data_IF_857570940845
#
_entry.id   IF_857570940845
#
_cell.length_a   1.000
_cell.length_b   1.000
_cell.length_c   1.000
_cell.angle_alpha   90.00
_cell.angle_beta   90.00
_cell.angle_gamma   90.00
#
_symmetry.space_group_name_H-M   'P 1'
#
loop_
_entity.id
_entity.type
_entity.pdbx_description
1 polymer ?
#
# COMPACT_ATOMS: atom_id res chain seq x y z
N UNK A 1 55.06 -10.33 13.70
CA UNK A 1 53.72 -11.19 14.20
C UNK A 1 53.16 -9.88 15.42
N UNK A 2 52.37 -9.11 15.32
CA UNK A 2 51.90 -8.37 16.53
C UNK A 2 50.78 -7.53 15.56
N UNK A 3 50.83 -7.25 14.15
CA UNK A 3 49.90 -6.52 13.54
C UNK A 3 48.33 -6.39 13.03
N UNK A 4 48.33 -8.17 12.94
CA UNK A 4 46.96 -8.66 11.74
C UNK A 4 45.55 -9.25 12.71
N UNK A 5 46.35 -8.68 13.73
CA UNK A 5 44.34 -10.00 14.74
C UNK A 5 43.64 -8.58 15.56
N UNK A 6 43.91 -7.11 15.23
CA UNK A 6 43.06 -5.92 15.76
C UNK A 6 41.77 -5.72 14.85
N UNK A 7 42.13 -6.04 13.43
CA UNK A 7 41.27 -5.64 12.22
C UNK A 7 40.24 -6.44 12.14
N UNK A 8 39.79 -7.79 12.53
CA UNK A 8 38.81 -8.61 12.95
C UNK A 8 37.66 -7.89 13.56
N UNK A 9 38.41 -7.75 15.05
CA UNK A 9 37.69 -7.61 16.06
C UNK A 9 36.88 -6.55 15.79
N UNK A 10 37.00 -5.76 15.30
CA UNK A 10 35.98 -4.01 14.52
C UNK A 10 35.08 -3.88 13.54
N UNK A 11 35.12 -5.48 13.24
CA UNK A 11 34.16 -5.49 11.76
C UNK A 11 32.85 -6.02 11.92
N UNK A 12 32.80 -7.29 13.47
CA UNK A 12 31.54 -7.49 13.94
C UNK A 12 30.79 -7.08 14.79
N UNK A 13 31.51 -6.17 15.23
CA UNK A 13 30.60 -4.47 16.43
C UNK A 13 29.88 -3.97 15.14
N UNK A 14 30.01 -3.88 14.49
CA UNK A 14 29.36 -2.65 13.46
C UNK A 14 28.35 -3.55 12.18
N UNK A 15 28.07 -4.34 12.78
CA UNK A 15 26.86 -5.39 12.07
C UNK A 15 25.68 -5.12 12.69
N UNK A 16 25.87 -5.58 14.19
CA UNK A 16 25.02 -5.21 15.02
C UNK A 16 24.05 -4.14 15.66
N UNK A 17 24.76 -2.63 15.38
CA UNK A 17 24.75 -1.22 15.56
C UNK A 17 23.59 -0.94 14.07
N UNK A 18 23.83 -1.60 13.14
CA UNK A 18 23.34 -1.05 12.17
C UNK A 18 21.72 -1.50 11.72
N UNK A 19 21.54 -2.68 12.43
CA UNK A 19 20.33 -3.18 12.66
C UNK A 19 19.75 -2.63 13.55
N UNK A 20 19.98 -2.35 14.33
CA UNK A 20 19.25 -1.50 15.74
C UNK A 20 19.08 0.19 15.25
N UNK A 21 19.62 0.56 14.81
CA UNK A 21 19.94 1.65 14.31
C UNK A 21 19.01 2.75 12.80
N UNK A 22 18.63 1.21 12.34
CA UNK A 22 17.48 1.10 11.28
C UNK A 22 15.83 1.41 11.78
N UNK A 23 15.83 1.14 12.87
CA UNK A 23 14.15 1.18 13.48
C UNK A 23 14.04 2.07 14.07
N UNK A 24 15.00 2.66 14.77
CA UNK A 24 14.97 4.18 15.41
C UNK A 24 14.86 5.33 14.34
N UNK A 25 15.68 5.11 12.70
CA UNK A 25 15.39 6.17 11.51
C UNK A 25 14.16 5.99 10.59
N UNK A 26 13.30 4.57 10.57
CA UNK A 26 12.71 4.32 10.24
C UNK A 26 10.99 5.32 10.45
N UNK A 27 11.46 5.26 11.85
CA UNK A 27 10.35 6.10 12.80
C UNK A 27 10.78 7.39 13.32
N UNK A 28 11.23 7.93 12.53
CA UNK A 28 12.04 9.09 13.58
C UNK A 28 10.79 10.47 13.09
N UNK A 29 9.81 10.34 14.43
CA UNK A 29 9.06 10.82 14.47
C UNK A 29 9.12 12.82 14.85
N UNK A 30 8.14 13.32 14.43
CA UNK A 30 8.26 14.59 14.87
C UNK A 30 7.12 14.88 16.34
N UNK A 31 6.31 14.00 16.45
CA UNK A 31 5.29 14.24 17.05
C UNK A 31 4.75 13.08 17.51
N UNK A 32 4.66 12.30 19.14
CA UNK A 32 3.51 11.29 19.65
C UNK A 32 2.31 11.59 20.73
N UNK A 33 1.37 11.75 19.71
CA UNK A 33 -0.13 12.12 20.62
C UNK A 33 -0.64 10.78 21.00
N UNK A 34 -1.14 10.81 22.53
CA UNK A 34 -2.52 9.86 22.86
C UNK A 34 -3.69 10.18 21.73
N UNK A 35 -4.08 8.96 20.85
CA UNK A 35 -5.05 8.94 19.97
C UNK A 35 -6.55 8.51 20.44
N UNK A 36 -6.15 7.09 21.13
CA UNK A 36 -7.46 6.35 22.37
C UNK A 36 -6.66 5.44 23.04
N UNK A 37 -8.15 5.15 23.87
CA UNK A 37 -7.40 3.75 24.95
C UNK A 37 -8.16 2.16 24.19
N UNK A 38 -7.50 1.49 23.92
CA UNK A 38 -7.95 0.18 23.36
C UNK A 38 -8.27 -0.49 24.90
N UNK A 39 -9.05 -1.48 25.14
CA UNK A 39 -9.17 -2.54 25.97
C UNK A 39 -9.11 -3.75 25.37
N UNK A 40 -8.45 -4.85 25.75
CA UNK A 40 -8.85 -6.41 25.59
C UNK A 40 -8.55 -6.90 26.69
N UNK A 41 -9.55 -7.80 27.06
CA UNK A 41 -10.21 -8.75 28.18
C UNK A 41 -9.95 -7.52 29.21
N UNK A 42 -9.10 -7.95 29.89
CA UNK A 42 -8.71 -6.84 31.24
C UNK A 42 -7.59 -6.66 31.23
N UNK A 43 -7.13 -5.95 29.78
CA UNK A 43 -5.71 -5.18 29.65
C UNK A 43 -6.14 -4.18 28.83
N UNK A 44 -5.59 -2.63 29.47
CA UNK A 44 -5.67 -1.40 29.13
C UNK A 44 -4.59 -0.32 27.87
N UNK A 45 -4.67 -0.50 27.10
CA UNK A 45 -3.70 -0.29 25.78
C UNK A 45 -3.82 1.80 25.64
N UNK A 46 -2.91 2.34 25.72
CA UNK A 46 -2.72 3.57 25.36
C UNK A 46 -2.25 3.58 23.85
N UNK A 47 -3.02 3.85 22.73
CA UNK A 47 -2.89 4.05 21.45
C UNK A 47 -2.31 5.77 21.04
N UNK A 48 -1.40 5.49 20.45
CA UNK A 48 -0.77 6.98 20.39
C UNK A 48 -0.62 6.79 18.56
N UNK A 49 -0.62 7.78 18.45
CA UNK A 49 -0.76 8.71 16.89
C UNK A 49 0.16 9.33 16.41
N UNK A 50 1.12 8.84 15.76
CA UNK A 50 2.71 9.31 15.29
C UNK A 50 2.83 9.98 14.09
N UNK A 51 3.14 11.33 14.26
CA UNK A 51 3.42 12.42 13.22
C UNK A 51 4.89 12.62 13.01
N UNK A 52 5.28 12.74 11.52
CA UNK A 52 6.02 13.29 11.28
C UNK A 52 6.92 14.65 11.59
N UNK A 53 7.81 14.89 11.04
CA UNK A 53 8.25 16.56 11.22
C UNK A 53 7.54 17.55 10.49
N UNK A 54 6.73 17.06 9.49
CA UNK A 54 5.44 18.49 9.00
C UNK A 54 4.24 18.12 9.56
N UNK A 55 4.05 17.26 11.03
CA UNK A 55 2.59 17.32 11.40
C UNK A 55 1.61 16.27 11.01
N UNK A 56 1.75 15.67 9.52
CA UNK A 56 1.16 14.53 8.77
C UNK A 56 1.19 13.05 9.93
N UNK A 57 0.25 12.55 10.34
CA UNK A 57 0.17 10.85 10.27
C UNK A 57 0.94 10.20 9.14
N UNK A 58 1.51 9.16 10.62
CA UNK A 58 2.72 7.96 9.57
C UNK A 58 1.77 6.78 10.35
N UNK A 59 1.86 6.59 11.32
CA UNK A 59 1.35 5.25 12.50
C UNK A 59 0.63 5.79 13.35
N UNK A 60 0.08 4.49 14.20
CA UNK A 60 0.06 4.57 15.30
C UNK A 60 0.60 3.28 16.40
N UNK A 61 0.67 3.52 17.36
CA UNK A 61 1.95 2.63 18.28
C UNK A 61 0.68 2.28 19.87
N UNK A 62 1.36 0.86 20.28
CA UNK A 62 1.38 0.77 20.96
C UNK A 62 2.30 -0.06 21.83
N UNK A 63 2.59 0.06 23.37
CA UNK A 63 3.01 -0.78 23.79
C UNK A 63 2.76 -2.16 24.57
N UNK A 64 2.89 -2.98 23.92
CA UNK A 64 2.29 -4.74 24.67
C UNK A 64 3.24 -5.22 25.57
N UNK A 65 2.66 -5.22 26.64
CA UNK A 65 3.52 -5.94 27.76
C UNK A 65 2.37 -6.97 28.36
N UNK A 66 3.41 -8.01 28.92
CA UNK A 66 2.72 -9.22 29.34
C UNK A 66 3.38 -10.33 29.63
N UNK A 67 2.51 -11.23 30.11
CA UNK A 67 3.03 -12.59 29.86
C UNK A 67 2.63 -13.82 28.90
N UNK A 68 3.45 -14.18 28.27
CA UNK A 68 3.51 -15.41 27.26
C UNK A 68 2.86 -16.87 27.46
N UNK A 69 3.10 -17.13 28.58
CA UNK A 69 2.37 -18.44 28.53
C UNK A 69 2.48 -18.73 30.24
N UNK A 70 1.40 -19.58 30.50
CA UNK A 70 0.64 -19.67 31.93
C UNK A 70 2.46 -20.36 33.18
N UNK A 71 3.16 -20.91 32.69
CA UNK A 71 3.97 -22.03 33.38
C UNK A 71 5.38 -21.09 33.72
N UNK A 72 5.22 -19.73 33.19
CA UNK A 72 6.41 -18.84 33.52
C UNK A 72 7.73 -19.09 32.84
N UNK A 73 7.84 -20.24 31.70
CA UNK A 73 9.06 -20.56 31.00
C UNK A 73 9.35 -19.87 30.28
N UNK A 74 8.08 -19.19 29.75
CA UNK A 74 8.72 -17.87 28.51
C UNK A 74 8.97 -16.41 29.17
N UNK A 75 10.28 -15.63 28.41
CA UNK A 75 10.42 -14.05 29.34
C UNK A 75 8.69 -13.42 28.89
N UNK A 76 8.26 -12.27 29.52
CA UNK A 76 7.25 -11.78 28.98
C UNK A 76 7.86 -10.77 28.09
N UNK A 77 6.69 -9.99 26.90
CA UNK A 77 6.75 -9.52 25.99
C UNK A 77 6.77 -7.93 26.44
N UNK A 78 8.09 -7.72 25.50
CA UNK A 78 7.52 -6.09 26.12
C UNK A 78 8.09 -5.29 24.67
N UNK A 79 7.25 -4.93 23.88
CA UNK A 79 7.32 -4.85 22.62
C UNK A 79 6.37 -3.39 21.86
N UNK A 80 7.17 -2.73 21.14
CA UNK A 80 5.91 -1.61 20.60
C UNK A 80 5.92 -2.04 19.17
N UNK A 81 4.36 -1.90 18.95
CA UNK A 81 3.98 -2.33 17.98
C UNK A 81 3.62 -1.28 17.10
N UNK A 82 3.30 -1.30 15.75
CA UNK A 82 2.92 -0.07 15.05
C UNK A 82 2.05 -0.96 13.96
N UNK A 83 0.86 0.14 13.55
CA UNK A 83 0.16 -0.01 12.46
C UNK A 83 0.07 1.42 11.19
N UNK A 84 -0.12 1.27 10.34
CA UNK A 84 -0.53 2.40 9.61
C UNK A 84 -1.77 2.99 9.79
N UNK A 85 -2.38 3.80 8.42
CA UNK A 85 -3.52 4.60 9.17
C UNK A 85 -4.52 3.64 8.46
N UNK A 86 -4.63 2.70 8.00
CA UNK A 86 -5.83 1.75 7.78
C UNK A 86 -6.02 0.42 8.81
N UNK A 87 -4.65 0.65 9.89
CA UNK A 87 -4.93 -0.49 10.90
C UNK A 87 -4.24 -1.44 10.44
N UNK A 88 -3.53 -1.32 9.36
CA UNK A 88 -2.12 -2.93 8.78
C UNK A 88 -1.40 -3.11 10.05
N UNK A 89 -0.62 -4.07 10.29
CA UNK A 89 0.57 -4.19 10.68
C UNK A 89 1.65 -4.06 9.97
N UNK A 90 2.19 -2.80 10.44
CA UNK A 90 3.12 -2.14 9.74
C UNK A 90 4.52 -2.41 10.42
N UNK A 91 5.11 -2.64 11.45
CA UNK A 91 6.01 -3.39 11.86
C UNK A 91 6.14 -3.22 13.54
N UNK A 92 7.34 -4.25 14.29
CA UNK A 92 7.21 -4.00 15.85
C UNK A 92 8.61 -3.74 16.03
N UNK A 93 8.77 -2.91 17.24
CA UNK A 93 10.27 -2.75 17.86
C UNK A 93 10.41 -3.52 19.14
N UNK A 94 12.12 -3.90 19.08
CA UNK A 94 12.21 -4.62 20.93
C UNK A 94 13.68 -3.83 20.98
N UNK A 95 13.86 -3.14 22.74
CA UNK A 95 14.79 -2.84 23.15
C UNK A 95 15.90 -4.16 22.92
N UNK A 96 17.36 -4.30 23.41
CA UNK A 96 18.60 -5.15 23.86
C UNK A 96 18.16 -5.72 25.08
N UNK A 97 17.36 -4.95 26.21
CA UNK A 97 17.12 -5.75 27.39
C UNK A 97 15.68 -6.41 27.30
N UNK A 98 14.57 -6.20 25.87
CA UNK A 98 13.44 -6.84 26.12
C UNK A 98 13.15 -7.98 24.68
N UNK A 99 14.43 -8.11 24.32
CA UNK A 99 14.40 -9.17 23.42
C UNK A 99 13.59 -10.51 23.54
N UNK A 100 12.84 -10.42 21.95
CA UNK A 100 12.10 -11.98 21.60
C UNK A 100 12.82 -12.93 22.29
N UNK A 101 11.91 -14.43 22.81
CA UNK A 101 12.95 -15.48 22.81
C UNK A 101 12.17 -16.60 22.49
N UNK A 102 12.48 -17.47 22.07
CA UNK A 102 12.04 -18.55 21.98
C UNK A 102 11.88 -19.08 23.51
N UNK A 103 11.37 -20.89 23.23
CA UNK A 103 11.58 -21.76 24.47
C UNK A 103 13.30 -21.49 24.73
N UNK A 104 13.14 -21.44 26.21
CA UNK A 104 14.81 -22.10 26.73
C UNK A 104 15.41 -20.39 26.69
N UNK A 105 14.39 -19.67 26.76
CA UNK A 105 15.02 -18.36 26.72
C UNK A 105 16.26 -17.55 25.34
N UNK A 106 15.93 -18.73 24.46
CA UNK A 106 16.99 -18.58 23.27
C UNK A 106 16.71 -17.27 22.35
N UNK A 107 17.33 -16.33 22.69
CA UNK A 107 16.74 -14.90 21.51
C UNK A 107 16.63 -15.23 20.12
N UNK A 108 15.83 -14.68 19.62
CA UNK A 108 15.28 -14.89 18.29
C UNK A 108 16.39 -14.37 17.63
N UNK A 109 16.67 -14.66 16.47
CA UNK A 109 17.73 -14.68 15.30
C UNK A 109 17.10 -13.54 13.81
N UNK A 110 17.90 -13.03 13.63
CA UNK A 110 17.68 -11.94 12.29
C UNK A 110 16.68 -12.69 11.54
N UNK A 111 16.25 -14.28 11.23
CA UNK A 111 15.47 -14.62 10.59
C UNK A 111 14.36 -14.53 11.32
N UNK A 112 14.12 -14.90 12.51
CA UNK A 112 12.78 -15.23 13.14
C UNK A 112 12.64 -14.20 12.88
N UNK A 113 12.60 -12.69 13.46
CA UNK A 113 12.00 -11.10 13.25
C UNK A 113 11.35 -11.19 11.81
N UNK A 114 12.10 -11.60 11.05
CA UNK A 114 11.55 -11.27 9.90
C UNK A 114 10.17 -12.44 8.97
N UNK A 115 10.59 -13.99 9.90
CA UNK A 115 9.32 -14.02 9.64
C UNK A 115 8.27 -14.04 10.81
N UNK A 116 8.34 -13.97 11.97
CA UNK A 116 7.49 -12.77 12.60
C UNK A 116 6.89 -11.92 12.06
N UNK A 117 7.74 -10.63 11.37
CA UNK A 117 6.80 -9.73 10.91
C UNK A 117 5.91 -10.60 9.57
N UNK A 118 6.22 -11.47 8.82
CA UNK A 118 5.54 -11.69 8.07
C UNK A 118 4.11 -12.73 8.62
N UNK A 119 4.50 -13.07 9.05
CA UNK A 119 3.00 -13.87 10.23
C UNK A 119 2.28 -12.86 10.67
N UNK A 120 2.62 -11.24 11.54
CA UNK A 120 2.32 -10.67 11.91
C UNK A 120 1.25 -9.83 10.60
N UNK A 121 1.74 -9.51 9.55
CA UNK A 121 1.02 -8.78 8.08
C UNK A 121 -0.14 -9.89 7.93
N UNK A 122 0.28 -11.03 7.69
CA UNK A 122 -1.04 -12.03 7.42
C UNK A 122 -1.90 -12.15 7.99
N UNK A 123 -3.31 -11.42 7.95
CA UNK A 123 -4.52 -11.41 8.63
C UNK A 123 -5.34 -12.48 8.23
N UNK A 124 -4.74 -13.33 7.30
CA UNK A 124 -5.42 -14.50 6.92
C UNK A 124 -4.55 -15.74 7.29
N UNK A 125 -3.70 -15.73 8.43
CA UNK A 125 -2.94 -16.98 8.88
C UNK A 125 -4.09 -18.16 9.28
N UNK A 126 -3.50 -18.92 9.43
CA UNK A 126 -4.26 -20.24 10.08
C UNK A 126 -4.27 -20.08 12.04
N UNK A 127 -3.35 -19.02 12.33
CA UNK A 127 -3.67 -18.66 13.81
C UNK A 127 -5.14 -18.25 13.73
N UNK A 128 -5.19 -17.58 12.65
CA UNK A 128 -7.25 -16.81 13.53
C UNK A 128 -7.88 -17.66 13.67
N UNK A 129 -8.07 -19.09 12.77
CA UNK A 129 -8.80 -20.37 13.03
C UNK A 129 -8.83 -21.65 14.03
N UNK A 130 -7.61 -21.51 14.70
CA UNK A 130 -7.44 -22.54 15.78
C UNK A 130 -6.59 -22.03 16.90
N UNK A 131 -7.45 -23.05 17.88
CA UNK A 131 -6.50 -22.75 19.26
C UNK A 131 -5.46 -22.99 19.54
N UNK A 132 -4.37 -22.07 20.54
CA UNK A 132 -3.53 -22.32 21.14
C UNK A 132 -3.17 -23.94 21.17
N UNK A 133 -3.85 -24.83 21.37
CA UNK A 133 -3.25 -26.18 22.08
C UNK A 133 -3.48 -27.30 20.94
N UNK A 134 -4.16 -26.84 20.02
CA UNK A 134 -4.28 -27.17 18.40
C UNK A 134 -2.69 -27.20 17.97
N UNK A 135 -2.26 -25.95 17.88
CA UNK A 135 -0.77 -25.71 17.53
C UNK A 135 0.44 -26.60 17.93
N UNK A 136 0.11 -27.27 19.03
CA UNK A 136 1.25 -28.23 19.35
C UNK A 136 1.07 -29.88 19.28
N UNK A 137 2.29 -30.38 18.84
CA UNK A 137 2.45 -31.70 18.58
C UNK A 137 2.30 -32.21 20.02
N UNK A 138 1.05 -33.15 20.21
CA UNK A 138 0.56 -33.60 21.54
C UNK A 138 1.39 -35.09 21.76
N UNK A 139 2.32 -35.61 20.92
CA UNK A 139 3.39 -36.49 21.12
C UNK A 139 4.84 -36.44 21.14
N UNK A 140 4.92 -35.13 20.92
CA UNK A 140 6.49 -34.45 21.43
C UNK A 140 6.61 -33.51 23.02
N UNK A 141 7.27 -34.07 23.85
CA UNK A 141 7.30 -33.62 24.50
C UNK A 141 8.95 -32.76 24.58
N UNK A 142 9.31 -31.64 25.24
CA UNK A 142 10.14 -31.11 24.97
C UNK A 142 10.59 -30.40 26.35
N UNK A 143 12.04 -30.92 26.96
CA UNK A 143 12.06 -30.52 28.40
C UNK A 143 13.26 -28.85 28.39
N UNK A 144 12.69 -28.55 29.41
CA UNK A 144 14.12 -26.99 29.27
C UNK A 144 15.52 -27.16 30.08
N UNK A 145 16.26 -26.82 29.24
CA UNK A 145 17.24 -26.67 30.11
C UNK A 145 17.94 -25.77 31.11
N UNK A 146 17.08 -24.98 30.80
CA UNK A 146 17.13 -23.64 32.48
C UNK A 146 16.22 -23.66 33.21
N UNK A 147 15.46 -24.44 33.47
CA UNK A 147 14.23 -24.77 34.36
C UNK A 147 14.66 -26.70 34.42
N UNK A 148 15.09 -26.74 35.57
CA UNK A 148 14.76 -28.19 36.07
C UNK A 148 13.03 -28.28 36.43
N UNK A 149 12.43 -29.67 35.71
CA UNK A 149 10.86 -30.02 35.96
C UNK A 149 9.86 -29.25 35.11
N UNK A 150 10.64 -28.32 34.13
CA UNK A 150 9.71 -27.81 33.64
C UNK A 150 9.75 -29.14 31.67
N UNK A 151 8.84 -29.31 31.33
CA UNK A 151 8.48 -29.62 30.25
C UNK A 151 7.41 -29.25 29.04
N UNK A 152 7.28 -28.48 28.32
CA UNK A 152 6.69 -28.51 27.18
C UNK A 152 6.35 -29.29 25.87
N UNK A 153 5.52 -28.52 24.97
CA UNK A 153 5.09 -29.27 23.82
C UNK A 153 5.88 -28.81 22.36
N UNK A 154 5.90 -29.19 21.97
CA UNK A 154 6.37 -28.96 20.34
C UNK A 154 5.41 -28.50 19.92
N UNK A 155 6.31 -27.50 18.58
CA UNK A 155 5.08 -26.87 17.73
C UNK A 155 5.19 -27.75 16.84
N UNK A 156 3.08 -28.54 16.22
CA UNK A 156 2.81 -29.24 15.42
C UNK A 156 3.44 -29.02 13.54
N UNK A 157 4.22 -29.87 13.04
CA UNK A 157 4.53 -29.53 11.92
C UNK A 157 3.83 -28.86 10.98
N UNK A 158 2.25 -29.69 11.15
CA UNK A 158 1.01 -28.35 10.55
C UNK A 158 1.21 -27.02 10.18
N UNK A 159 1.82 -26.70 11.41
CA UNK A 159 1.70 -24.89 11.65
C UNK A 159 3.23 -24.51 11.32
N UNK A 160 4.05 -25.50 11.37
CA UNK A 160 5.50 -24.28 11.16
C UNK A 160 5.77 -23.14 9.82
N UNK A 161 4.95 -23.33 8.80
CA UNK A 161 4.68 -21.68 8.52
C UNK A 161 4.51 -20.73 8.93
N UNK A 162 3.20 -20.91 9.88
CA UNK A 162 2.36 -20.02 10.33
C UNK A 162 3.16 -19.59 11.88
N UNK A 163 4.55 -20.31 12.06
CA UNK A 163 5.11 -19.95 13.54
C UNK A 163 6.40 -19.71 13.55
N UNK A 164 7.19 -19.29 14.30
CA UNK A 164 8.31 -18.74 14.43
C UNK A 164 8.79 -20.46 15.54
N UNK A 165 8.90 -21.68 14.91
CA UNK A 165 9.62 -22.49 15.65
C UNK A 165 9.70 -22.73 16.68
N UNK A 166 9.70 -23.02 18.29
CA UNK A 166 9.91 -22.92 19.34
C UNK A 166 9.82 -21.58 19.61
N UNK A 167 8.38 -20.85 19.59
CA UNK A 167 7.69 -19.33 20.07
C UNK A 167 6.58 -19.05 20.13
N UNK A 168 6.30 -20.33 19.19
CA UNK A 168 3.91 -20.77 19.35
C UNK A 168 3.42 -20.07 20.54
N UNK A 169 3.68 -19.43 21.31
CA UNK A 169 2.81 -18.89 22.25
C UNK A 169 3.05 -17.30 21.95
N UNK A 170 4.43 -16.89 21.69
CA UNK A 170 4.92 -15.49 21.47
C UNK A 170 4.58 -15.50 20.66
N UNK A 171 4.32 -15.75 19.03
CA UNK A 171 3.67 -15.58 17.91
C UNK A 171 2.05 -15.68 18.06
N UNK A 172 1.22 -16.45 18.51
CA UNK A 172 0.27 -16.66 19.03
C UNK A 172 -0.20 -15.14 19.50
N UNK A 173 0.38 -14.94 20.71
CA UNK A 173 -0.23 -13.59 21.61
C UNK A 173 -0.48 -12.28 20.56
N UNK A 174 0.97 -12.41 20.30
CA UNK A 174 1.35 -10.89 18.94
C UNK A 174 0.11 -10.80 18.00
N UNK A 175 0.25 -12.12 17.15
CA UNK A 175 -1.13 -12.31 16.16
C UNK A 175 -2.31 -11.74 16.33
N UNK A 176 -2.48 -12.61 17.26
CA UNK A 176 -4.07 -12.02 18.26
C UNK A 176 -4.22 -10.38 18.78
N UNK A 177 -2.90 -9.93 19.27
CA UNK A 177 -3.13 -8.63 19.72
C UNK A 177 -3.13 -7.81 18.44
N UNK A 178 -2.03 -7.84 17.46
CA UNK A 178 -2.00 -7.11 15.78
C UNK A 178 -3.37 -7.18 14.94
N UNK A 179 -4.06 -8.30 15.06
CA UNK A 179 -5.25 -8.76 14.20
C UNK A 179 -6.07 -8.58 14.87
N UNK A 180 -6.28 -8.14 15.98
CA UNK A 180 -7.78 -7.78 17.02
C UNK A 180 -8.73 -6.70 16.78
N UNK A 181 -9.56 -6.27 17.11
CA UNK A 181 -10.10 -5.29 17.17
C UNK A 181 -9.61 -3.75 17.12
N UNK A 182 -8.00 -3.89 17.84
CA UNK A 182 -7.96 -2.59 17.84
C UNK A 182 -7.65 -2.14 16.19
N UNK A 183 -7.65 -2.91 15.22
CA UNK A 183 -7.38 -2.21 13.74
C UNK A 183 -8.62 -1.49 13.37
N UNK A 184 -9.58 -2.05 13.49
CA UNK A 184 -10.68 -1.41 13.38
C UNK A 184 -11.35 0.02 14.04
N UNK A 185 -10.89 -0.21 15.19
CA UNK A 185 -10.65 1.16 16.49
C UNK A 185 -9.45 2.04 15.73
N UNK A 186 -8.25 1.90 15.46
CA UNK A 186 -7.07 2.31 14.40
C UNK A 186 -7.88 2.73 13.21
N UNK A 187 -8.91 2.26 12.21
CA UNK A 187 -9.33 2.93 11.13
C UNK A 187 -10.26 3.92 10.93
N UNK A 188 -11.35 3.80 12.56
CA UNK A 188 -12.16 4.44 12.77
C UNK A 188 -12.03 5.81 12.98
N UNK A 189 -10.94 5.60 13.80
CA UNK A 189 -9.87 6.60 14.66
C UNK A 189 -9.48 7.85 13.21
N UNK A 190 -9.21 6.61 12.65
CA UNK A 190 -8.39 7.62 11.61
C UNK A 190 -9.00 8.36 10.43
N UNK A 191 -10.38 7.31 9.92
CA UNK A 191 -11.67 8.48 9.43
C UNK A 191 -11.98 9.30 10.50
N UNK A 192 -11.77 9.84 11.25
CA UNK A 192 -12.59 10.51 12.46
C UNK A 192 -11.56 11.71 12.39
N UNK A 193 -10.79 11.45 12.77
CA UNK A 193 -9.08 12.57 13.44
C UNK A 193 -8.17 13.24 12.49
N UNK A 194 -7.98 12.08 12.06
CA UNK A 194 -6.83 12.21 10.72
C UNK A 194 -7.15 12.25 9.60
N UNK A 195 -8.18 12.00 8.45
CA UNK A 195 -8.41 11.79 7.23
C UNK A 195 -8.91 13.17 6.93
N UNK A 196 -8.13 14.39 6.98
CA UNK A 196 -8.60 15.90 7.09
C UNK A 196 -8.40 16.09 5.14
N UNK A 197 -9.30 17.18 4.57
CA UNK A 197 -8.51 17.12 3.23
C UNK A 197 -7.35 17.36 3.14
N UNK A 198 -6.26 17.96 4.25
CA UNK A 198 -4.98 17.89 3.68
C UNK A 198 -4.27 16.66 3.43
N UNK A 199 -4.73 15.76 4.76
CA UNK A 199 -3.99 14.56 5.01
C UNK A 199 -4.75 13.65 3.79
N UNK A 200 -5.78 13.46 2.89
CA UNK A 200 -6.38 12.89 2.06
C UNK A 200 -5.77 13.41 0.61
N UNK A 201 -5.39 14.82 0.60
CA UNK A 201 -4.55 15.38 -0.32
C UNK A 201 -3.30 14.43 -0.54
N UNK A 202 -2.72 14.54 0.49
CA UNK A 202 -1.38 14.10 0.58
C UNK A 202 -1.20 12.51 0.37
N UNK A 203 -2.05 12.00 1.61
CA UNK A 203 -2.51 10.46 1.18
C UNK A 203 -2.85 9.75 -0.35
N UNK A 204 -3.48 10.40 -0.95
CA UNK A 204 -3.44 10.13 -2.81
C UNK A 204 -2.33 10.06 -3.38
N UNK A 205 -1.50 11.69 -3.01
CA UNK A 205 -0.18 10.99 -4.12
C UNK A 205 0.55 10.33 -3.45
N UNK A 206 0.74 9.47 -2.24
CA UNK A 206 1.86 8.84 -1.45
C UNK A 206 2.35 8.26 -1.96
N UNK A 207 1.76 7.29 -3.48
CA UNK A 207 2.29 6.37 -3.98
C UNK A 207 2.20 5.12 -3.06
N UNK A 208 1.39 5.25 -2.26
CA UNK A 208 0.82 3.93 -1.43
C UNK A 208 -0.28 3.64 -1.83
N UNK A 209 -0.61 2.01 -2.12
CA UNK A 209 -1.24 1.52 -3.21
C UNK A 209 -2.53 1.37 -2.10
N UNK A 210 -2.05 0.49 -0.87
CA UNK A 210 -3.61 0.52 -0.21
C UNK A 210 -4.05 1.43 0.27
N UNK A 211 -3.14 3.14 0.60
CA UNK A 211 -4.15 4.07 0.88
C UNK A 211 -4.96 4.69 -0.36
N UNK A 212 -3.97 4.84 -1.54
CA UNK A 212 -4.82 5.24 -2.51
C UNK A 212 -6.38 4.50 -3.04
N UNK A 213 -5.71 3.26 -2.87
CA UNK A 213 -7.40 2.69 -3.11
C UNK A 213 -8.72 2.41 -2.21
N UNK A 214 -8.13 2.54 -1.05
CA UNK A 214 -9.18 2.73 0.45
C UNK A 214 -9.75 4.40 -0.03
N UNK A 215 -8.68 5.47 -0.21
CA UNK A 215 -9.17 6.72 -0.08
C UNK A 215 -10.16 6.92 -1.71
N UNK A 216 -9.44 6.61 -2.61
CA UNK A 216 -10.33 6.96 -3.83
C UNK A 216 -11.65 6.19 -3.60
N UNK A 217 -12.06 5.03 -2.99
CA UNK A 217 -12.67 4.13 -2.68
C UNK A 217 -13.84 4.28 -2.06
N UNK A 218 -13.68 4.99 -0.93
CA UNK A 218 -13.97 5.88 0.26
C UNK A 218 -14.35 7.71 0.26
N UNK A 219 -13.89 8.15 -0.86
CA UNK A 219 -14.40 9.89 -0.86
C UNK A 219 -15.31 10.06 -1.11
N UNK A 220 -16.79 10.41 -0.14
CA UNK A 220 -17.52 10.97 -0.28
C UNK A 220 -17.86 11.58 -1.52
N UNK A 221 -19.07 11.89 -2.05
CA UNK A 221 -19.66 11.85 -3.67
C UNK A 221 -19.21 13.47 -3.49
N UNK A 222 -19.80 14.39 -2.19
CA UNK A 222 -19.84 15.67 -1.96
C UNK A 222 -18.62 16.18 -1.84
N UNK A 223 -17.12 15.48 -1.66
CA UNK A 223 -15.94 16.05 -1.46
C UNK A 223 -15.44 15.69 -2.71
N UNK A 224 -16.02 14.72 -4.06
CA UNK A 224 -14.96 14.47 -4.83
C UNK A 224 -14.82 15.91 -5.73
N UNK A 225 -15.43 16.73 -5.61
CA UNK A 225 -14.81 18.27 -6.34
C UNK A 225 -13.67 18.47 -5.75
N UNK A 226 -13.89 18.15 -4.36
CA UNK A 226 -12.47 19.35 -3.25
C UNK A 226 -11.07 18.23 -4.13
N UNK A 227 -11.23 16.99 -4.43
CA UNK A 227 -9.83 16.02 -4.45
C UNK A 227 -9.66 15.97 -5.88
N UNK A 228 -10.63 16.55 -6.63
CA UNK A 228 -10.70 16.17 -8.24
C UNK A 228 -9.38 16.41 -8.75
N UNK A 229 -8.64 17.21 -8.24
CA UNK A 229 -6.86 17.31 -8.91
C UNK A 229 -5.98 16.35 -8.63
N UNK A 230 -5.86 16.15 -7.30
CA UNK A 230 -5.69 14.85 -6.88
C UNK A 230 -6.05 13.33 -8.13
N UNK A 231 -7.11 13.52 -7.97
CA UNK A 231 -7.34 12.20 -8.78
C UNK A 231 -7.14 12.37 -10.52
N UNK A 232 -6.87 13.41 -10.72
CA UNK A 232 -5.96 13.77 -12.36
C UNK A 232 -5.16 13.65 -12.52
N UNK A 233 -4.28 14.29 -11.03
CA UNK A 233 -2.82 13.38 -11.21
C UNK A 233 -2.66 11.92 -11.03
N UNK A 234 -3.16 11.16 -10.43
CA UNK A 234 -3.33 9.81 -10.48
C UNK A 234 -3.59 9.07 -11.91
N UNK A 235 -4.08 9.95 -12.96
CA UNK A 235 -4.17 9.18 -14.45
C UNK A 235 -2.57 8.71 -14.82
N UNK A 236 -1.39 9.18 -14.23
CA UNK A 236 -0.25 9.23 -14.43
C UNK A 236 0.26 7.81 -13.23
N UNK A 237 -0.79 7.66 -12.45
CA UNK A 237 0.07 6.57 -11.16
C UNK A 237 0.75 5.62 -12.14
N UNK A 238 1.77 4.78 -11.40
CA UNK A 238 2.64 3.84 -11.48
C UNK A 238 1.99 2.55 -11.37
N UNK A 239 0.84 2.57 -10.71
CA UNK A 239 0.36 1.34 -10.33
C UNK A 239 -0.66 1.42 -11.45
N UNK A 240 -1.06 -0.26 -11.75
CA UNK A 240 -2.16 -0.80 -13.19
C UNK A 240 -3.39 -0.66 -12.78
N UNK A 241 -3.74 -0.17 -11.19
CA UNK A 241 -5.06 0.01 -11.44
C UNK A 241 -5.45 1.41 -10.72
N UNK A 242 -4.62 2.09 -9.82
CA UNK A 242 -5.06 3.15 -9.34
C UNK A 242 -5.51 4.77 -10.51
N UNK A 243 -5.19 4.13 -11.97
CA UNK A 243 -5.40 5.47 -12.61
C UNK A 243 -6.72 5.03 -12.84
N UNK A 244 -7.01 3.91 -13.15
CA UNK A 244 -8.54 3.37 -13.56
C UNK A 244 -9.53 3.26 -12.51
N UNK A 245 -9.24 3.28 -10.72
CA UNK A 245 -10.29 3.63 -10.10
C UNK A 245 -10.24 5.01 -9.57
N UNK A 246 -9.28 6.27 -10.31
CA UNK A 246 -9.20 7.75 -10.07
C UNK A 246 -10.45 8.09 -11.63
N UNK A 247 -10.44 7.36 -12.18
CA UNK A 247 -10.94 7.57 -13.32
C UNK A 247 -12.28 7.76 -13.26
N UNK A 248 -12.52 6.38 -12.53
CA UNK A 248 -14.54 6.41 -12.32
C UNK A 248 -14.59 7.36 -11.60
N UNK A 249 -14.21 7.58 -10.29
CA UNK A 249 -14.60 9.14 -9.17
C UNK A 249 -14.43 10.03 -10.32
N UNK A 250 -13.69 10.23 -11.19
CA UNK A 250 -14.01 11.43 -11.80
C UNK A 250 -15.50 12.06 -11.96
N UNK A 251 -16.19 13.56 -11.65
CA UNK A 251 -17.48 14.17 -12.51
C UNK A 251 -17.56 13.84 -13.84
N UNK A 252 -18.50 13.57 -14.25
CA UNK A 252 -18.79 13.57 -16.12
C UNK A 252 -18.37 15.17 -16.37
N UNK A 253 -18.58 16.39 -15.62
CA UNK A 253 -18.34 17.94 -16.45
C UNK A 253 -17.20 17.89 -16.18
N UNK A 254 -16.04 17.07 -15.73
CA UNK A 254 -15.05 17.17 -15.65
C UNK A 254 -14.18 17.11 -16.88
N UNK A 255 -14.43 16.23 -18.07
CA UNK A 255 -14.68 15.64 -18.70
C UNK A 255 -14.55 16.53 -20.21
N UNK A 256 -15.85 17.82 -19.90
CA UNK A 256 -15.19 18.87 -21.12
C UNK A 256 -15.19 19.85 -21.00
N UNK A 257 -14.15 19.96 -19.88
CA UNK A 257 -13.01 21.11 -19.25
C UNK A 257 -11.70 20.78 -20.65
N UNK A 258 -11.76 21.76 -21.12
CA UNK A 258 -10.88 22.04 -22.04
C UNK A 258 -9.22 21.59 -21.72
N UNK A 259 -8.91 21.89 -20.69
CA UNK A 259 -7.42 22.13 -20.04
C UNK A 259 -7.60 20.40 -19.84
N UNK A 260 -8.41 20.00 -19.42
CA UNK A 260 -8.24 18.06 -19.09
C UNK A 260 -7.87 17.16 -20.27
N UNK A 261 -9.00 17.70 -21.68
CA UNK A 261 -9.08 17.11 -22.33
C UNK A 261 -7.33 17.37 -23.46
N UNK A 262 -7.03 18.49 -23.29
CA UNK A 262 -5.40 18.85 -23.43
C UNK A 262 -4.36 17.92 -23.00
N UNK A 263 -4.53 18.43 -21.78
CA UNK A 263 -3.98 16.99 -20.61
C UNK A 263 -3.66 15.63 -20.86
N UNK A 264 -4.56 15.22 -21.06
CA UNK A 264 -4.96 13.69 -21.52
C UNK A 264 -4.27 13.30 -22.60
N UNK A 265 -4.40 14.33 -23.90
CA UNK A 265 -4.58 13.87 -25.26
C UNK A 265 -2.55 13.90 -25.21
N UNK A 266 -1.80 14.92 -24.48
CA UNK A 266 -0.42 15.19 -25.06
C UNK A 266 0.02 13.59 -23.75
N UNK A 267 -0.80 13.38 -22.96
CA UNK A 267 -0.36 12.26 -21.77
C UNK A 267 -0.46 10.70 -22.65
N UNK A 268 -0.92 10.28 -23.50
CA UNK A 268 -1.43 9.44 -24.45
C UNK A 268 -0.73 8.41 -24.68
N UNK A 269 1.07 8.94 -25.10
CA UNK A 269 2.26 7.68 -25.34
C UNK A 269 2.00 7.13 -23.67
N UNK A 270 1.86 7.91 -22.47
CA UNK A 270 2.74 7.69 -21.46
C UNK A 270 1.44 6.46 -20.76
N UNK A 271 0.30 6.96 -21.08
CA UNK A 271 -0.85 6.00 -20.44
C UNK A 271 -0.81 4.25 -20.83
N UNK A 272 -1.44 4.30 -19.53
CA UNK A 272 -1.21 2.54 -19.83
C UNK A 272 -2.63 2.22 -20.90
N UNK A 273 -2.58 1.09 -21.56
CA UNK A 273 -3.84 1.02 -22.72
C UNK A 273 -5.21 0.65 -22.27
N UNK A 274 -5.49 0.37 -20.98
CA UNK A 274 -6.51 0.52 -20.07
C UNK A 274 -7.19 1.71 -20.21
N UNK A 275 -6.09 2.76 -19.53
CA UNK A 275 -6.11 4.18 -19.58
C UNK A 275 -7.01 5.17 -20.59
N UNK A 276 -6.47 4.70 -21.65
CA UNK A 276 -6.27 4.97 -22.96
C UNK A 276 -7.64 5.07 -23.37
N UNK A 277 -8.21 3.47 -23.30
CA UNK A 277 -9.75 3.15 -23.42
C UNK A 277 -10.31 3.86 -22.78
N UNK A 278 -10.53 3.84 -21.57
CA UNK A 278 -11.51 4.67 -20.57
C UNK A 278 -11.48 6.14 -21.10
N UNK A 279 -10.52 6.90 -21.08
CA UNK A 279 -10.29 8.07 -21.36
C UNK A 279 -10.87 8.70 -22.47
N UNK A 280 -10.82 7.68 -23.83
CA UNK A 280 -11.11 7.51 -25.09
C UNK A 280 -12.92 7.58 -25.08
N UNK A 281 -13.18 6.55 -24.38
CA UNK A 281 -14.82 6.04 -23.95
C UNK A 281 -15.45 7.55 -23.87
N UNK A 282 -15.08 8.16 -22.32
CA UNK A 282 -15.51 9.17 -21.78
C UNK A 282 -15.66 10.38 -23.06
N UNK A 283 -14.21 10.44 -23.68
CA UNK A 283 -14.46 12.00 -24.47
C UNK A 283 -15.17 11.48 -25.95
N UNK A 284 -15.65 10.74 -25.91
CA UNK A 284 -16.04 10.11 -27.49
C UNK A 284 -17.55 10.45 -28.06
N UNK A 285 -18.41 11.13 -26.48
CA UNK A 285 -19.80 11.66 -26.87
C UNK A 285 -19.76 13.54 -26.51
N UNK A 286 -18.33 13.95 -26.39
CA UNK A 286 -17.88 15.40 -26.04
C UNK A 286 -17.56 16.36 -27.49
N UNK A 287 -18.34 17.68 -27.63
CA UNK A 287 -17.48 18.39 -28.32
C UNK A 287 -16.83 18.37 -27.40
N UNK A 288 -15.25 18.42 -28.65
CA UNK A 288 -13.87 18.67 -28.29
C UNK A 288 -13.54 20.25 -29.43
N UNK A 289 -13.02 20.98 -28.29
CA UNK A 289 -12.66 22.06 -29.15
C UNK A 289 -11.03 21.69 -30.24
N UNK A 290 -11.11 22.76 -31.17
CA UNK A 290 -10.26 22.37 -32.56
C UNK A 290 -8.68 21.80 -31.62
N UNK A 291 -8.73 22.77 -30.76
CA UNK A 291 -6.82 22.77 -30.60
C UNK A 291 -6.72 21.39 -29.71
N UNK A 292 -8.04 20.86 -29.37
CA UNK A 292 -7.52 19.59 -28.13
C UNK A 292 -7.28 18.17 -29.30
N UNK A 293 -8.68 18.53 -30.24
CA UNK A 293 -8.40 18.00 -31.71
C UNK A 293 -7.36 18.08 -32.22
N UNK A 294 -6.46 18.53 -32.37
CA UNK A 294 -5.29 18.49 -32.83
C UNK A 294 -4.19 18.03 -32.24
N UNK A 295 -4.16 17.76 -30.90
CA UNK A 295 -4.00 16.95 -29.24
C UNK A 295 -4.31 15.30 -30.23
N UNK A 296 -5.43 15.21 -29.95
CA UNK A 296 -5.66 13.72 -30.73
C UNK A 296 -5.24 13.23 -31.65
N UNK A 297 -5.07 13.90 -32.36
CA UNK A 297 -4.60 13.99 -34.17
C UNK A 297 -3.26 13.45 -34.18
N UNK A 298 -2.64 14.28 -32.92
CA UNK A 298 -1.00 13.91 -32.57
C UNK A 298 -0.97 12.76 -31.97
N UNK A 299 -1.69 12.54 -30.99
CA UNK A 299 -1.50 10.89 -30.29
C UNK A 299 -2.00 10.09 -31.23
N UNK A 300 -3.00 9.63 -32.39
CA UNK A 300 -3.03 8.97 -33.68
C UNK A 300 -2.04 7.79 -33.08
N UNK A 301 -0.28 7.95 -34.17
CA UNK A 301 0.45 7.21 -34.35
C UNK A 301 0.61 6.19 -33.06
N UNK A 302 0.32 6.24 -31.57
CA UNK A 302 0.85 5.69 -30.65
C UNK A 302 -0.53 5.25 -30.11
N UNK A 303 -2.02 4.75 -30.95
CA UNK A 303 -2.86 4.31 -30.69
C UNK A 303 -3.08 2.46 -31.32
N UNK A 304 -3.81 1.52 -31.09
CA UNK A 304 -4.06 0.43 -31.96
C UNK A 304 -5.38 0.19 -31.33
N UNK A 305 -5.81 -1.01 -31.89
CA UNK A 305 -7.12 -1.67 -31.75
C UNK A 305 -8.68 -0.55 -31.51
N UNK A 306 -8.93 -1.28 -30.52
CA UNK A 306 -10.55 -0.30 -30.12
C UNK A 306 -10.10 1.34 -29.95
N UNK A 307 -8.64 1.07 -29.30
CA UNK A 307 -8.50 2.77 -28.99
C UNK A 307 -8.40 3.66 -30.48
N UNK A 308 -7.96 3.04 -31.72
CA UNK A 308 -8.48 3.77 -33.01
C UNK A 308 -9.91 3.81 -33.58
N UNK A 309 -10.55 3.00 -32.66
CA UNK A 309 -12.18 3.12 -32.95
C UNK A 309 -12.41 4.17 -32.12
N UNK A 310 -12.08 4.10 -31.27
CA UNK A 310 -13.01 5.94 -30.36
C UNK A 310 -12.40 6.64 -30.63
N UNK A 311 -10.94 7.22 -31.13
CA UNK A 311 -10.09 8.22 -31.40
C UNK A 311 -10.97 8.60 -32.77
N UNK A 312 -11.03 7.72 -34.08
CA UNK A 312 -12.02 8.41 -34.94
C UNK A 312 -13.22 8.11 -34.82
N UNK A 313 -13.76 7.90 -33.51
CA UNK A 313 -15.62 8.02 -33.63
C UNK A 313 -15.15 9.23 -32.85
N UNK A 314 -14.25 9.95 -31.93
CA UNK A 314 -14.25 11.25 -31.64
C UNK A 314 -14.13 12.27 -32.93
N UNK A 315 -13.23 11.85 -33.91
CA UNK A 315 -13.19 12.65 -34.57
C UNK A 315 -14.52 13.12 -35.87
N UNK A 316 -15.14 12.15 -36.21
CA UNK A 316 -16.15 11.24 -36.54
C UNK A 316 -17.56 12.61 -36.20
N UNK A 317 -17.70 12.49 -34.97
CA UNK A 317 -18.50 13.35 -34.15
C UNK A 317 -18.68 14.49 -33.92
N UNK A 318 -17.01 15.22 -34.34
CA UNK A 318 -16.50 16.78 -34.38
C UNK A 318 -16.06 16.78 -36.11
N UNK A 319 -16.70 16.17 -36.84
CA UNK A 319 -16.54 16.33 -38.46
C UNK A 319 -16.50 17.50 -39.20
N UNK A 320 -17.66 18.28 -38.45
CA UNK A 320 -17.31 19.69 -39.20
C UNK A 320 -16.39 20.85 -38.72
N UNK A 321 -16.03 20.36 -37.67
CA UNK A 321 -14.65 21.06 -37.06
C UNK A 321 -13.26 20.42 -37.80
N UNK A 322 -13.42 19.02 -37.87
CA UNK A 322 -11.98 18.64 -38.87
C UNK A 322 -12.37 18.74 -40.18
N UNK A 323 -13.42 18.82 -40.96
CA UNK A 323 -13.71 19.52 -42.39
C UNK A 323 -12.48 20.76 -42.88
N UNK A 324 -13.22 21.45 -41.83
CA UNK A 324 -12.92 23.26 -41.85
C UNK A 324 -11.70 23.46 -41.80
N UNK A 325 -11.20 23.10 -40.52
CA UNK A 325 -10.08 23.43 -39.69
C UNK A 325 -8.99 22.18 -39.69
N UNK A 326 -9.34 20.95 -39.37
CA UNK A 326 -8.24 20.19 -39.10
C UNK A 326 -7.75 19.09 -40.35
N UNK A 327 -8.20 19.31 -42.02
CA UNK A 327 -8.29 18.63 -42.91
C UNK A 327 -6.72 18.22 -43.60
N UNK A 328 -5.70 18.94 -43.06
CA UNK A 328 -4.36 19.18 -43.57
C UNK A 328 -3.94 18.25 -42.26
N UNK A 329 -4.25 17.99 -40.86
CA UNK A 329 -3.87 17.36 -40.13
C UNK A 329 -4.58 16.13 -39.75
N UNK A 330 -5.32 15.42 -40.75
CA UNK A 330 -5.94 14.47 -40.47
C UNK A 330 -5.20 14.04 -41.94
N UNK A 331 -4.85 14.53 -42.88
CA UNK A 331 -4.21 13.99 -43.99
C UNK A 331 -2.91 13.11 -43.79
N UNK A 332 -2.20 14.02 -42.73
CA UNK A 332 -0.72 13.63 -42.27
C UNK A 332 -0.83 12.74 -41.81
N UNK A 333 -1.90 11.71 -41.29
CA UNK A 333 -1.74 10.66 -40.86
C UNK A 333 -1.69 9.33 -41.69
N UNK A 334 -2.26 9.89 -43.39
CA UNK A 334 -2.32 9.08 -43.94
C UNK A 334 -0.74 8.54 -44.60
N UNK A 335 0.80 9.21 -44.00
CA UNK A 335 2.00 9.27 -44.21
C UNK A 335 2.34 8.53 -42.74
N UNK A 336 1.53 8.01 -41.86
CA UNK A 336 1.88 7.32 -40.77
C UNK A 336 2.13 5.91 -41.45
N UNK A 337 3.64 5.01 -40.81
CA UNK A 337 3.79 3.58 -41.23
C UNK A 337 2.87 2.40 -40.59
N UNK A 338 1.25 2.76 -40.76
CA UNK A 338 0.83 1.94 -39.89
C UNK A 338 -0.55 1.36 -40.85
N UNK A 339 -1.05 0.89 -41.38
CA UNK A 339 -1.97 -0.29 -42.03
C UNK A 339 -3.16 0.37 -41.81
N UNK A 340 -3.62 0.05 -40.11
CA UNK A 340 -4.86 0.20 -39.83
C UNK A 340 -5.12 1.87 -39.55
N UNK A 341 -4.26 2.83 -39.27
CA UNK A 341 -4.19 4.11 -39.16
C UNK A 341 -4.77 4.73 -40.49
N UNK A 342 -4.32 4.25 -41.83
CA UNK A 342 -4.31 4.66 -42.93
C UNK A 342 -5.77 4.20 -43.45
N UNK A 343 -6.00 3.20 -43.13
CA UNK A 343 -7.89 2.22 -43.63
C UNK A 343 -8.73 3.59 -42.55
N UNK A 344 -9.00 3.50 -41.28
CA UNK A 344 -9.54 4.31 -40.94
C UNK A 344 -9.19 5.85 -41.23
N UNK A 345 -8.19 6.72 -41.54
CA UNK A 345 -7.93 7.89 -42.18
C UNK A 345 -8.29 7.90 -43.44
N UNK A 346 -8.58 6.96 -44.61
CA UNK A 346 -9.19 7.00 -45.58
C UNK A 346 -10.90 7.48 -45.31
N UNK A 347 -11.28 6.48 -44.36
CA UNK A 347 -12.57 6.29 -44.56
C UNK A 347 -13.44 7.44 -43.51
N UNK A 348 -12.24 7.97 -42.73
CA UNK A 348 -13.10 9.01 -42.32
C UNK A 348 -12.97 10.55 -43.74
N UNK A 349 -12.08 10.49 -44.54
CA UNK A 349 -11.85 11.28 -45.43
C UNK A 349 -13.23 11.15 -46.44
N UNK A 350 -13.99 9.91 -46.62
CA UNK A 350 -14.79 9.81 -47.50
C UNK A 350 -15.88 10.72 -46.65
N UNK A 351 -16.22 10.76 -45.12
CA UNK A 351 -17.26 10.97 -44.39
C UNK A 351 -17.26 12.41 -44.38
N UNK A 352 -16.20 13.12 -45.26
CA UNK A 352 -16.15 14.61 -44.40
C UNK A 352 -16.30 15.23 -45.79
#
# INVERSE_FOLDING_TARGET
MAKEVVCIWLLMASGLSYLIAQTDHKYALGTKQEAFIFSSENERFVVYLLKDNHGFATYYSTNLTGEVCLDGLCRPINVDIYWDLLGNFADYATTEENRLTKFDHVAFTPEDHLKLKEILADTESLLRDYAMEELLDTTVRVASLIKADAVTRATSKTFESAVVPGAVYTVYRLWHFVNSDIRRKILANSQKNVFTDAEIKRLLLSGNRDYQYYLIDNIPEAKVEVFKDQLIQLIGDKDDFVPLYALEKLPQGVWSKEELQARVFKQMPELKNAVRVFILEKLSKLAIPTDNLRLLIQSIPVLSGKQLDLAFDILKGNRLIVKDQLLQDVHSLLTVNNADIREYTEDLLKQL
#
